data_IF_013949741660
#
_entry.id   IF_013949741660
#
_cell.length_a   1.000
_cell.length_b   1.000
_cell.length_c   1.000
_cell.angle_alpha   90.00
_cell.angle_beta   90.00
_cell.angle_gamma   90.00
#
_symmetry.space_group_name_H-M   'P 1'
#
loop_
_entity.id
_entity.type
_entity.pdbx_description
1 polymer ?
#
# COMPACT_ATOMS: atom_id res chain seq x y z
N UNK A 1 18.74 -23.37 7.66
CA UNK A 1 18.56 -22.99 9.52
C UNK A 1 18.70 -21.14 9.26
N UNK A 2 19.92 -20.65 8.49
CA UNK A 2 20.18 -19.33 9.07
C UNK A 2 19.01 -18.41 8.08
N UNK A 3 18.58 -18.29 7.22
CA UNK A 3 17.63 -17.86 6.38
C UNK A 3 15.82 -17.59 7.35
N UNK A 4 15.47 -18.49 7.93
CA UNK A 4 13.98 -19.16 8.82
C UNK A 4 14.56 -17.92 9.76
N UNK A 5 15.89 -18.04 10.60
CA UNK A 5 16.28 -17.28 11.84
C UNK A 5 16.51 -15.88 12.17
N UNK A 6 16.51 -15.07 10.92
CA UNK A 6 16.73 -13.79 10.27
C UNK A 6 15.75 -12.99 9.56
N UNK A 7 14.77 -14.20 9.31
CA UNK A 7 13.52 -13.46 8.52
C UNK A 7 12.87 -11.82 9.10
N UNK A 8 13.49 -11.64 10.41
CA UNK A 8 12.69 -10.41 10.56
C UNK A 8 13.81 -9.68 10.17
N UNK A 9 15.33 -9.89 9.79
CA UNK A 9 16.26 -8.49 9.93
C UNK A 9 16.15 -8.77 8.23
N UNK A 10 15.72 -9.69 7.37
CA UNK A 10 15.02 -9.63 6.01
C UNK A 10 13.49 -8.80 5.66
N UNK A 11 12.77 -8.99 6.81
CA UNK A 11 11.74 -7.87 6.60
C UNK A 11 11.82 -6.37 6.87
N UNK A 12 12.37 -6.25 8.00
CA UNK A 12 12.95 -5.33 7.42
C UNK A 12 13.59 -4.48 6.95
N UNK A 13 14.49 -4.92 6.57
CA UNK A 13 15.41 -4.35 5.63
C UNK A 13 14.72 -4.27 4.58
N UNK A 14 13.42 -5.37 3.80
CA UNK A 14 12.99 -5.30 2.62
C UNK A 14 12.28 -3.88 2.48
N UNK A 15 11.09 -3.70 3.98
CA UNK A 15 10.53 -2.52 4.27
C UNK A 15 10.81 -0.97 3.82
N UNK A 16 12.97 -1.10 4.53
CA UNK A 16 13.51 0.09 4.52
C UNK A 16 13.99 -0.02 3.18
N UNK A 17 13.88 -0.62 2.68
CA UNK A 17 14.77 -0.44 1.29
C UNK A 17 13.74 0.41 0.21
N UNK A 18 12.07 -0.16 -0.13
CA UNK A 18 11.21 -0.12 -0.43
C UNK A 18 10.77 1.29 -0.50
N UNK A 19 10.55 1.90 0.76
CA UNK A 19 10.52 2.88 1.54
C UNK A 19 11.26 4.06 1.37
N UNK A 20 12.61 3.52 0.86
CA UNK A 20 13.88 4.57 0.70
C UNK A 20 13.41 4.96 -0.74
N UNK A 21 13.59 3.65 -1.50
CA UNK A 21 12.81 4.05 -3.16
C UNK A 21 11.77 4.68 -3.05
N UNK A 22 11.22 4.61 -2.68
CA UNK A 22 9.89 5.66 -2.46
C UNK A 22 10.14 7.19 -2.14
N UNK A 23 10.84 7.32 -1.19
CA UNK A 23 11.13 8.60 -0.71
C UNK A 23 12.03 9.14 -2.28
N UNK A 24 13.03 8.35 -2.14
CA UNK A 24 13.90 8.89 -3.46
C UNK A 24 13.31 9.40 -4.85
N UNK A 25 12.14 8.49 -5.42
CA UNK A 25 11.57 8.83 -6.47
C UNK A 25 10.86 10.33 -6.07
N UNK A 26 10.05 10.19 -4.70
CA UNK A 26 9.12 11.56 -4.66
C UNK A 26 10.42 12.78 -4.38
N UNK A 27 11.36 12.51 -3.73
CA UNK A 27 12.19 13.56 -3.91
C UNK A 27 12.80 14.02 -4.78
N UNK A 28 13.22 13.43 -6.13
CA UNK A 28 13.41 13.28 -7.46
C UNK A 28 12.28 14.35 -7.83
N UNK A 29 11.09 13.57 -8.07
CA UNK A 29 9.76 14.51 -8.57
C UNK A 29 9.96 15.60 -7.93
N UNK A 30 10.28 16.60 -7.40
CA UNK A 30 10.52 17.87 -6.83
C UNK A 30 11.97 18.21 -6.91
N UNK A 31 12.58 17.82 -7.28
CA UNK A 31 14.24 17.76 -8.01
C UNK A 31 15.01 18.40 -6.57
N UNK A 32 14.60 17.72 -5.41
CA UNK A 32 15.52 17.79 -4.31
C UNK A 32 15.32 19.07 -3.65
N UNK A 33 13.95 20.26 -4.24
CA UNK A 33 13.96 21.64 -3.43
C UNK A 33 12.70 21.36 -2.49
N UNK A 34 13.25 21.13 -1.24
CA UNK A 34 12.28 21.20 -0.35
C UNK A 34 11.47 22.56 0.06
N UNK A 35 11.44 23.77 -0.49
CA UNK A 35 11.10 25.15 -0.42
C UNK A 35 9.87 24.85 -0.57
N UNK A 36 9.15 25.36 -0.03
CA UNK A 36 7.26 25.59 0.34
C UNK A 36 6.62 24.29 -0.30
N UNK A 37 6.62 22.97 1.14
CA UNK A 37 6.02 22.27 0.80
C UNK A 37 4.76 22.42 1.61
N UNK A 38 3.46 22.35 0.07
CA UNK A 38 2.44 22.22 0.21
C UNK A 38 1.94 20.87 0.24
N UNK A 39 0.61 20.51 0.90
CA UNK A 39 -0.18 19.26 1.09
C UNK A 39 -0.35 18.46 0.35
N UNK A 40 -0.43 19.30 -1.46
CA UNK A 40 -0.54 18.60 -2.69
C UNK A 40 1.11 18.10 -3.18
N UNK A 41 1.86 18.39 -2.59
CA UNK A 41 3.38 18.03 -2.85
C UNK A 41 3.61 17.31 -1.57
N UNK A 42 3.53 17.20 -0.62
CA UNK A 42 3.22 15.79 0.30
C UNK A 42 2.48 14.65 0.16
N UNK A 43 1.50 14.71 0.01
CA UNK A 43 0.33 13.56 -0.08
C UNK A 43 0.78 12.51 -1.33
N UNK A 44 1.50 12.86 -2.00
CA UNK A 44 2.06 11.32 -2.93
C UNK A 44 2.94 10.59 -2.23
N UNK A 45 3.90 11.22 -1.37
CA UNK A 45 4.66 10.76 -0.73
C UNK A 45 4.25 9.41 0.04
N UNK A 46 3.23 10.20 1.10
CA UNK A 46 2.33 9.18 1.97
C UNK A 46 1.73 8.10 1.00
N UNK A 47 0.89 8.19 -0.18
CA UNK A 47 0.41 7.50 -0.78
C UNK A 47 2.03 6.17 -1.62
N UNK A 48 3.04 6.53 -1.81
CA UNK A 48 4.33 6.02 -2.19
C UNK A 48 4.30 4.99 -1.25
N UNK A 49 4.68 5.29 -0.12
CA UNK A 49 5.37 5.01 1.79
C UNK A 49 4.24 3.65 1.47
N UNK A 50 2.74 4.15 1.74
CA UNK A 50 1.91 3.05 2.05
C UNK A 50 1.87 1.80 1.34
N UNK A 51 1.63 1.66 -0.61
CA UNK A 51 1.62 0.91 -0.91
C UNK A 51 3.34 -0.04 -0.47
N UNK A 52 4.04 0.86 -1.11
CA UNK A 52 5.78 0.01 -0.86
C UNK A 52 5.70 -0.93 0.64
N UNK A 53 4.94 -0.71 1.80
CA UNK A 53 5.03 -0.96 2.95
C UNK A 53 4.00 -2.17 3.03
N UNK A 54 2.96 -2.06 2.60
CA UNK A 54 1.82 -3.41 2.15
C UNK A 54 2.04 -3.71 1.70
N UNK A 55 3.06 -3.85 0.37
CA UNK A 55 3.58 -4.52 -0.44
C UNK A 55 4.70 -5.68 0.33
N UNK A 56 5.52 -4.76 1.30
CA UNK A 56 6.28 -5.65 1.61
C UNK A 56 5.74 -6.52 2.77
N UNK A 57 5.10 -6.05 3.43
CA UNK A 57 3.69 -6.92 4.16
C UNK A 57 3.36 -8.14 3.48
N UNK A 58 2.81 -8.21 2.64
CA UNK A 58 2.42 -9.48 1.54
C UNK A 58 3.61 -10.27 0.96
N UNK A 59 4.79 -9.47 0.96
CA UNK A 59 5.98 -10.47 0.31
C UNK A 59 6.56 -11.23 1.77
N UNK A 60 6.66 -10.48 2.94
CA UNK A 60 7.29 -11.20 3.50
C UNK A 60 5.90 -12.19 4.94
N UNK A 61 4.75 -12.01 4.28
CA UNK A 61 3.78 -12.91 4.54
C UNK A 61 3.49 -14.31 3.70
N UNK A 62 4.19 -13.89 2.53
CA UNK A 62 4.16 -15.07 2.19
C UNK A 62 5.69 -16.31 1.85
N UNK A 63 6.76 -14.91 2.14
CA UNK A 63 7.81 -15.89 2.97
C UNK A 63 7.63 -16.74 4.12
N UNK A 64 6.77 -15.74 4.77
CA UNK A 64 6.86 -16.19 6.31
C UNK A 64 5.82 -18.25 6.39
N UNK A 65 4.90 -18.15 5.04
CA UNK A 65 4.16 -19.69 4.85
C UNK A 65 5.36 -20.81 4.61
N UNK A 66 6.67 -20.38 3.65
CA UNK A 66 7.20 -21.10 3.40
C UNK A 66 8.26 -21.48 4.56
N UNK A 67 8.97 -20.80 4.81
CA UNK A 67 9.72 -20.43 6.21
C UNK A 67 9.64 -21.24 7.36
N UNK A 68 8.47 -21.17 8.13
CA UNK A 68 7.48 -21.00 8.93
C UNK A 68 8.36 -20.75 10.36
N UNK A 69 8.78 -19.59 10.15
CA UNK A 69 9.69 -19.24 11.64
C UNK A 69 8.54 -19.38 12.71
N UNK A 70 9.73 -19.04 13.66
CA UNK A 70 9.15 -19.27 15.34
C UNK A 70 7.88 -18.29 15.49
N UNK A 71 6.66 -17.91 15.98
CA UNK A 71 5.54 -17.80 16.00
C UNK A 71 5.84 -16.05 16.22
N UNK A 72 6.90 -15.73 17.59
CA UNK A 72 7.40 -14.63 18.26
C UNK A 72 7.86 -13.74 16.78
N UNK A 73 9.05 -13.97 16.08
CA UNK A 73 9.73 -13.65 15.11
C UNK A 73 9.40 -12.43 14.31
N UNK A 74 8.21 -12.31 13.81
CA UNK A 74 7.69 -11.14 13.10
C UNK A 74 6.61 -10.29 13.57
N UNK A 75 6.30 -10.49 15.28
CA UNK A 75 4.95 -10.32 15.60
C UNK A 75 5.30 -8.54 15.59
N UNK A 76 6.60 -8.19 16.19
CA UNK A 76 6.61 -6.35 15.90
C UNK A 76 7.42 -6.17 14.84
N UNK A 77 7.61 -6.47 13.38
CA UNK A 77 7.24 -5.93 12.49
C UNK A 77 5.72 -6.17 11.49
N UNK A 78 5.13 -7.01 12.48
CA UNK A 78 3.62 -6.88 11.11
C UNK A 78 3.14 -5.75 12.73
N UNK A 79 3.17 -5.71 13.84
CA UNK A 79 2.96 -4.78 14.73
C UNK A 79 2.61 -3.42 14.58
N UNK A 80 3.81 -3.10 14.13
CA UNK A 80 4.52 -1.49 13.77
C UNK A 80 4.51 -0.85 12.65
N UNK A 81 4.36 -2.29 11.21
CA UNK A 81 4.55 -1.57 10.17
C UNK A 81 3.00 -1.67 9.66
N UNK A 82 2.23 -2.35 9.95
CA UNK A 82 0.38 -2.62 9.75
C UNK A 82 0.16 -0.91 10.59
N UNK A 83 0.22 -0.59 12.10
CA UNK A 83 -0.01 0.46 12.56
C UNK A 83 0.82 1.81 11.21
N UNK A 84 1.69 2.09 11.07
CA UNK A 84 2.68 2.77 10.03
C UNK A 84 1.52 2.74 8.53
N UNK A 85 1.40 1.77 8.24
CA UNK A 85 0.87 1.96 7.18
C UNK A 85 -0.67 2.91 7.32
N UNK A 86 -1.69 2.23 8.32
CA UNK A 86 -2.81 2.88 8.55
C UNK A 86 -2.54 4.25 8.75
N UNK A 87 -1.78 4.68 9.07
CA UNK A 87 -1.24 6.18 9.33
C UNK A 87 -1.06 6.56 7.59
N UNK A 88 -0.20 6.22 7.25
CA UNK A 88 0.33 6.44 5.57
C UNK A 88 -1.03 6.55 4.80
N UNK A 89 -1.66 5.38 5.07
CA UNK A 89 -2.65 5.12 3.96
C UNK A 89 -4.00 6.35 4.33
N UNK A 90 -3.94 6.83 5.86
CA UNK A 90 -5.27 7.93 6.05
C UNK A 90 -4.54 9.43 5.85
N UNK A 91 -3.11 9.33 6.05
CA UNK A 91 -2.69 10.77 5.51
C UNK A 91 -2.75 11.12 4.02
N UNK A 92 -2.57 10.06 3.38
CA UNK A 92 -2.45 10.31 1.90
C UNK A 92 -3.95 11.10 1.21
N UNK A 93 -5.06 10.49 1.57
CA UNK A 93 -6.16 11.11 1.17
C UNK A 93 -6.54 12.35 2.12
N UNK A 94 -6.18 12.06 3.28
CA UNK A 94 -6.46 13.19 4.18
C UNK A 94 -5.66 14.43 3.92
N UNK A 95 -4.42 14.39 3.74
CA UNK A 95 -3.85 15.57 2.77
C UNK A 95 -4.52 16.74 1.69
N UNK A 96 -4.93 15.15 0.72
CA UNK A 96 -5.10 15.87 -0.40
C UNK A 96 -6.66 16.42 -0.05
N UNK A 97 -7.70 16.21 0.43
CA UNK A 97 -8.63 16.29 1.34
C UNK A 97 -9.53 17.90 1.88
N UNK A 98 -7.76 17.93 2.55
CA UNK A 98 -7.53 19.19 4.04
C UNK A 98 -7.30 20.18 2.56
N UNK A 99 -6.40 19.75 2.01
CA UNK A 99 -6.09 21.16 0.73
C UNK A 99 -7.21 21.61 -0.11
N UNK A 100 -7.82 20.11 -0.83
CA UNK A 100 -8.79 20.97 -1.55
C UNK A 100 -10.23 21.57 -0.77
N UNK A 101 -10.30 20.94 0.39
CA UNK A 101 -11.58 21.90 1.40
C UNK A 101 -10.75 23.43 1.33
N UNK A 102 -9.70 23.33 1.51
CA UNK A 102 -9.06 24.96 1.76
C UNK A 102 -9.19 25.82 0.89
N UNK A 103 -8.98 25.07 -0.26
CA UNK A 103 -8.87 25.58 -1.63
C UNK A 103 -10.17 25.54 -2.06
N UNK A 104 -11.31 25.89 -1.58
CA UNK A 104 -13.03 26.17 -1.69
C UNK A 104 -13.05 25.48 -2.71
N UNK A 105 -12.53 24.09 -3.13
CA UNK A 105 -13.33 22.92 -3.54
C UNK A 105 -14.95 22.06 -3.31
N UNK A 106 -14.37 22.00 -1.21
CA UNK A 106 -15.66 21.31 -1.43
C UNK A 106 -14.89 20.14 -0.55
N UNK A 107 -15.99 19.07 -0.09
CA UNK A 107 -15.50 17.71 0.43
C UNK A 107 -16.03 16.74 -1.16
N UNK A 108 -15.45 15.49 -1.15
CA UNK A 108 -15.40 14.22 -2.17
C UNK A 108 -16.90 14.60 -1.92
N UNK A 109 -17.67 13.82 -2.92
CA UNK A 109 -16.96 13.58 -4.05
C UNK A 109 -16.69 14.03 -5.10
N UNK A 110 -17.15 15.72 -5.49
CA UNK A 110 -17.86 16.90 -6.30
C UNK A 110 -15.45 17.15 -6.52
N UNK A 111 -15.19 17.28 -5.00
CA UNK A 111 -13.55 18.12 -5.17
C UNK A 111 -12.15 17.32 -5.84
N UNK A 112 -12.56 15.74 -5.78
CA UNK A 112 -12.12 14.92 -6.37
C UNK A 112 -11.83 14.54 -7.70
N UNK A 113 -13.25 14.98 -8.30
CA UNK A 113 -13.78 15.02 -9.90
C UNK A 113 -13.27 16.10 -10.61
N UNK A 114 -13.23 17.30 -10.03
CA UNK A 114 -12.17 18.58 -10.56
C UNK A 114 -10.86 18.70 -10.21
N UNK A 115 -10.51 17.60 -9.24
CA UNK A 115 -8.81 17.34 -9.26
C UNK A 115 -8.23 16.94 -10.27
N UNK A 116 -8.90 15.24 -10.38
CA UNK A 116 -8.25 14.09 -11.63
C UNK A 116 -9.11 14.31 -12.56
N UNK A 117 -9.99 15.25 -12.87
CA UNK A 117 -10.62 15.18 -14.29
C UNK A 117 -11.59 13.73 -14.84
N UNK A 118 -12.35 14.18 -15.49
CA UNK A 118 -13.71 12.77 -15.50
C UNK A 118 -12.59 11.35 -15.92
N UNK A 119 -11.88 11.28 -16.62
CA UNK A 119 -11.20 10.44 -17.81
C UNK A 119 -10.57 9.39 -16.15
N UNK A 120 -10.25 10.25 -15.01
CA UNK A 120 -9.61 9.07 -13.97
C UNK A 120 -10.52 9.08 -13.06
N UNK A 121 -11.55 9.57 -12.56
CA UNK A 121 -12.67 9.37 -11.43
C UNK A 121 -12.57 8.17 -10.91
N UNK A 122 -12.70 6.94 -11.84
CA UNK A 122 -12.77 5.28 -11.99
C UNK A 122 -11.74 4.91 -10.81
N UNK A 123 -10.36 5.71 -10.91
CA UNK A 123 -9.02 5.40 -10.48
C UNK A 123 -9.08 5.87 -8.58
N UNK A 124 -9.81 7.35 -8.40
CA UNK A 124 -9.99 7.71 -7.47
C UNK A 124 -11.65 6.41 -6.30
N UNK A 125 -12.44 6.19 -7.48
CA UNK A 125 -13.56 5.40 -6.64
C UNK A 125 -12.89 3.73 -6.24
N UNK A 126 -12.23 3.25 -7.32
CA UNK A 126 -11.39 2.22 -6.86
C UNK A 126 -10.59 1.96 -5.87
N UNK A 127 -9.88 3.28 -6.06
CA UNK A 127 -8.67 3.71 -4.38
C UNK A 127 -9.79 3.97 -3.13
N UNK A 128 -10.66 4.66 -3.20
CA UNK A 128 -11.88 4.95 -2.09
C UNK A 128 -12.09 3.45 -1.38
N UNK A 129 -12.78 2.41 -2.16
CA UNK A 129 -13.38 1.24 -1.92
C UNK A 129 -12.08 0.66 -1.07
N UNK A 130 -11.01 0.28 -1.94
CA UNK A 130 -9.70 -0.61 -1.58
C UNK A 130 -9.63 0.18 0.25
N UNK A 131 -9.40 1.63 0.05
CA UNK A 131 -9.31 1.84 1.44
C UNK A 131 -10.13 2.06 2.71
N UNK A 132 -11.60 1.93 2.40
CA UNK A 132 -12.16 1.19 3.31
C UNK A 132 -12.55 -0.04 3.60
N UNK A 133 -12.30 -0.92 2.46
CA UNK A 133 -11.49 -2.48 3.03
C UNK A 133 -10.03 -2.30 3.88
N UNK A 134 -9.59 -1.44 3.54
CA UNK A 134 -7.96 -2.03 4.63
C UNK A 134 -8.21 -1.32 5.84
N UNK A 135 -9.27 -0.26 5.93
CA UNK A 135 -9.52 0.44 6.88
C UNK A 135 -10.93 -0.93 8.28
N UNK A 136 -11.21 -1.19 7.32
CA UNK A 136 -12.10 -2.56 8.24
C UNK A 136 -10.90 -3.76 8.31
N UNK A 137 -10.35 -4.10 7.68
CA UNK A 137 -9.13 -5.34 7.95
C UNK A 137 -8.67 -4.64 9.01
N UNK A 138 -8.46 -3.43 9.75
CA UNK A 138 -7.83 -3.56 11.17
C UNK A 138 -8.79 -4.09 12.45
N UNK A 139 -10.34 -4.21 12.03
CA UNK A 139 -11.27 -5.29 12.53
C UNK A 139 -11.33 -6.70 12.51
N UNK A 140 -9.70 -6.83 12.23
CA UNK A 140 -9.49 -8.31 11.97
C UNK A 140 -9.03 -9.05 13.35
N UNK A 141 -8.70 -8.27 14.01
CA UNK A 141 -8.09 -8.17 15.86
C UNK A 141 -9.36 -9.30 16.29
N UNK A 142 -10.58 -8.64 16.00
CA UNK A 142 -11.75 -8.96 17.02
C UNK A 142 -12.91 -9.94 16.16
N UNK A 143 -12.49 -9.66 14.10
CA UNK A 143 -13.36 -10.40 13.64
C UNK A 143 -13.07 -11.73 13.02
N UNK A 144 -11.78 -12.29 12.66
CA UNK A 144 -10.76 -13.10 12.34
C UNK A 144 -11.64 -14.52 12.29
N UNK A 145 -12.10 -14.62 13.30
CA UNK A 145 -12.72 -16.01 13.61
C UNK A 145 -14.11 -16.56 13.41
N UNK A 146 -14.96 -15.54 12.45
CA UNK A 146 -16.20 -15.12 11.93
C UNK A 146 -15.90 -15.95 10.40
N UNK A 147 -17.07 -16.62 9.80
CA UNK A 147 -16.61 -17.18 9.14
C UNK A 147 -16.60 -16.79 7.96
N UNK A 148 -17.83 -15.51 8.03
CA UNK A 148 -17.49 -14.26 6.40
C UNK A 148 -16.29 -13.71 6.83
N UNK A 149 -15.47 -13.63 7.66
CA UNK A 149 -14.02 -13.06 7.37
C UNK A 149 -13.27 -13.25 6.37
N UNK A 150 -13.40 -14.89 6.08
CA UNK A 150 -12.32 -14.93 4.58
C UNK A 150 -13.00 -14.21 3.25
N UNK A 151 -13.86 -13.39 3.43
CA UNK A 151 -14.01 -12.32 2.34
C UNK A 151 -13.27 -11.01 2.23
N UNK A 152 -13.64 -10.91 3.92
CA UNK A 152 -12.12 -9.73 3.66
C UNK A 152 -11.19 -10.03 3.39
N UNK A 153 -10.77 -11.28 3.55
CA UNK A 153 -9.09 -11.72 2.91
C UNK A 153 -9.09 -11.66 1.70
N UNK A 154 -10.27 -11.86 0.85
CA UNK A 154 -10.23 -11.66 -0.52
C UNK A 154 -10.50 -10.95 -1.17
N UNK A 155 -10.96 -9.30 -0.22
CA UNK A 155 -11.41 -7.66 -0.51
C UNK A 155 -10.45 -7.52 -0.69
N UNK A 156 -9.08 -7.62 0.79
CA UNK A 156 -7.55 -7.09 1.19
C UNK A 156 -6.83 -7.46 -0.72
N UNK A 157 -7.01 -8.38 -0.52
CA UNK A 157 -6.12 -9.00 -2.09
C UNK A 157 -6.78 -8.58 -2.65
N UNK A 158 -7.98 -8.29 -3.55
CA UNK A 158 -8.32 -7.02 -4.40
C UNK A 158 -8.18 -5.47 -4.39
N UNK A 159 -8.22 -5.15 -2.81
CA UNK A 159 -7.92 -3.83 -2.77
C UNK A 159 -6.15 -3.23 -2.76
N UNK A 160 -5.39 -3.85 -2.63
CA UNK A 160 -4.23 -4.15 -3.21
C UNK A 160 -4.18 -3.90 -4.56
N UNK A 161 -4.47 -5.05 -5.34
CA UNK A 161 -4.42 -5.15 -6.78
C UNK A 161 -4.88 -3.61 -7.37
N UNK A 162 -6.21 -2.97 -6.82
CA UNK A 162 -7.19 -1.83 -6.73
C UNK A 162 -6.34 -0.16 -6.58
N UNK A 163 -4.92 -0.58 -5.76
CA UNK A 163 -4.32 0.72 -5.46
C UNK A 163 -3.29 0.12 -6.54
N UNK A 164 -2.66 -0.61 -6.11
CA UNK A 164 -1.78 -0.91 -7.57
C UNK A 164 -1.93 0.07 -8.68
N UNK A 165 -3.55 -0.32 -9.28
CA UNK A 165 -3.64 0.47 -10.32
C UNK A 165 -4.04 1.80 -10.08
N UNK A 166 -4.66 1.94 -9.17
CA UNK A 166 -4.68 3.06 -8.81
C UNK A 166 -3.47 4.39 -8.95
N UNK A 167 -2.45 3.72 -8.11
CA UNK A 167 -1.59 4.56 -8.21
C UNK A 167 -0.49 4.77 -10.01
N UNK A 168 -0.35 3.50 -10.87
CA UNK A 168 -0.07 3.60 -12.17
C UNK A 168 -1.10 4.44 -12.48
N UNK A 169 -2.32 5.33 -12.56
CA UNK A 169 -3.43 6.15 -13.21
C UNK A 169 -2.85 7.46 -12.59
N UNK A 170 -2.64 7.91 -11.66
CA UNK A 170 -2.53 8.99 -11.12
C UNK A 170 -1.67 9.35 -10.60
N UNK A 171 -0.39 8.85 -9.59
CA UNK A 171 0.57 8.60 -9.52
C UNK A 171 1.52 9.32 -10.45
N UNK A 172 1.74 10.98 -10.31
CA UNK A 172 2.92 11.72 -11.27
C UNK A 172 4.47 10.76 -11.54
N UNK A 173 4.56 10.41 -10.37
CA UNK A 173 6.12 9.93 -9.93
C UNK A 173 5.96 8.26 -10.52
N UNK A 174 4.81 7.75 -11.28
CA UNK A 174 4.89 6.57 -11.81
C UNK A 174 3.95 6.68 -13.93
N UNK A 175 4.43 7.95 -13.68
CA UNK A 175 3.80 8.11 -15.33
C UNK A 175 5.05 8.03 -16.54
N UNK A 176 6.57 8.22 -15.82
CA UNK A 176 7.75 8.03 -16.30
C UNK A 176 9.13 7.90 -15.43
N UNK A 177 9.88 7.00 -16.09
CA UNK A 177 11.26 6.93 -15.14
C UNK A 177 11.49 5.20 -14.61
N UNK A 178 12.43 5.53 -13.88
CA UNK A 178 13.08 4.04 -13.10
C UNK A 178 12.08 3.61 -12.20
N UNK A 179 11.10 4.89 -11.46
CA UNK A 179 10.55 4.42 -10.65
C UNK A 179 9.45 3.79 -11.00
N UNK A 180 8.57 4.11 -12.82
CA UNK A 180 7.77 3.18 -13.15
C UNK A 180 8.05 1.87 -13.45
N UNK A 181 9.44 1.26 -13.34
CA UNK A 181 9.87 0.04 -13.80
C UNK A 181 9.72 -0.69 -12.73
N UNK A 182 10.37 0.27 -11.55
CA UNK A 182 10.19 -0.56 -10.03
C UNK A 182 9.24 -0.52 -9.35
N UNK A 183 7.88 0.00 -9.92
CA UNK A 183 6.55 -0.02 -9.44
C UNK A 183 5.97 -1.53 -10.46
N UNK A 184 6.12 -1.38 -11.49
CA UNK A 184 5.94 -2.71 -12.48
C UNK A 184 6.40 -3.93 -11.84
N UNK A 185 7.71 -3.86 -11.26
CA UNK A 185 8.09 -5.12 -10.74
C UNK A 185 7.63 -5.40 -9.37
N UNK A 186 6.85 -4.43 -8.46
CA UNK A 186 6.55 -4.81 -7.62
C UNK A 186 5.13 -5.30 -7.95
N UNK A 187 4.29 -5.07 -8.76
CA UNK A 187 3.17 -5.49 -9.39
C UNK A 187 3.35 -6.93 -9.89
N UNK A 188 4.19 -7.41 -10.39
CA UNK A 188 4.87 -8.71 -11.02
C UNK A 188 4.98 -9.84 -10.22
N UNK A 189 5.59 -9.10 -8.95
CA UNK A 189 6.04 -10.20 -7.76
C UNK A 189 4.40 -10.42 -7.15
N UNK A 190 3.97 -9.24 -6.85
CA UNK A 190 2.41 -9.24 -6.03
C UNK A 190 1.25 -10.17 -6.86
N UNK A 191 1.42 -9.97 -8.48
CA UNK A 191 0.83 -10.60 -8.99
C UNK A 191 0.95 -12.44 -8.48
N UNK A 192 2.52 -12.77 -8.55
CA UNK A 192 2.58 -14.17 -8.28
C UNK A 192 2.92 -14.65 -7.06
N UNK A 193 2.92 -13.57 -5.75
CA UNK A 193 2.68 -13.83 -4.74
C UNK A 193 1.01 -14.42 -4.46
N UNK A 194 -0.05 -13.21 -5.38
CA UNK A 194 -1.35 -13.75 -4.77
C UNK A 194 -1.84 -14.93 -6.03
N UNK A 195 -1.17 -15.27 -7.17
CA UNK A 195 -1.55 -16.66 -7.63
C UNK A 195 -0.84 -17.67 -6.76
N UNK A 196 0.23 -17.71 -5.96
CA UNK A 196 0.37 -18.74 -5.17
C UNK A 196 -0.42 -18.69 -4.27
N UNK A 197 -0.87 -18.00 -3.18
CA UNK A 197 -1.54 -18.08 -1.98
C UNK A 197 -3.01 -18.47 -2.46
N UNK A 198 -3.64 -18.35 -3.66
CA UNK A 198 -4.60 -18.44 -3.78
C UNK A 198 -4.88 -20.47 -4.67
N UNK A 199 -3.73 -20.56 -5.24
CA UNK A 199 -3.05 -22.05 -5.22
C UNK A 199 -2.58 -22.67 -4.27
N UNK A 200 -2.04 -22.23 -3.24
CA UNK A 200 -2.18 -23.32 -2.20
C UNK A 200 -3.01 -23.71 -1.10
N UNK A 201 -4.15 -22.78 -1.49
CA UNK A 201 -5.90 -23.12 -0.82
C UNK A 201 -6.41 -23.93 -1.76
N UNK A 202 -6.03 -23.87 -2.85
CA UNK A 202 -6.88 -25.15 -3.50
C UNK A 202 -5.94 -26.69 -3.62
N UNK A 203 -4.76 -26.35 -3.21
CA UNK A 203 -4.38 -28.13 -2.74
C UNK A 203 -4.09 -28.32 -1.24
N UNK A 204 -5.44 -28.67 -0.30
CA UNK A 204 -5.37 -28.86 0.89
C UNK A 204 -4.01 -30.04 1.16
N UNK A 205 -3.21 -29.60 1.71
CA UNK A 205 -2.34 -30.53 2.90
C UNK A 205 -3.06 -31.74 3.43
#
# INVERSE_FOLDING_TARGET
MRLRENISVYAWSLSLLVAVLAFIAWGQGLHWHFSNLSSYRLFPLFGLLAFSLMWSIYIVGRARHYLKPPAKKLSNYYKYLSVTVLVLILAHPGLLVWQLWRDGFGLPPTSYKNYVGPAAVWAVIVSSIAWFIFLAYELRRIYRDRPWWKYMEIAGDLAIVGIFLHSLRLGTNLQAGWFRIVWITYGLILAVALFDIYRSKLRPS
#
